data_IF_070284342088
#
_entry.id   IF_070284342088
#
_cell.length_a   1.000
_cell.length_b   1.000
_cell.length_c   1.000
_cell.angle_alpha   90.00
_cell.angle_beta   90.00
_cell.angle_gamma   90.00
#
_symmetry.space_group_name_H-M   'P 1'
#
loop_
_entity.id
_entity.type
_entity.pdbx_description
1 polymer ?
#
# COMPACT_ATOMS: atom_id res chain seq x y z
N UNK A 1 9.63 -26.60 -13.52
CA UNK A 1 9.78 -25.51 -12.92
C UNK A 1 8.55 -24.21 -13.15
N UNK A 2 8.24 -24.57 -11.81
CA UNK A 2 6.61 -23.87 -12.33
C UNK A 2 7.25 -22.10 -11.90
N UNK A 3 7.07 -20.93 -12.83
CA UNK A 3 7.17 -19.82 -12.99
C UNK A 3 6.21 -19.11 -11.73
N UNK A 4 6.67 -19.01 -10.53
CA UNK A 4 5.88 -18.26 -9.63
C UNK A 4 5.40 -16.92 -10.00
N UNK A 5 4.23 -16.91 -10.57
CA UNK A 5 3.82 -14.92 -10.89
C UNK A 5 4.07 -14.37 -9.85
N UNK A 6 5.40 -13.05 -9.19
CA UNK A 6 5.69 -12.56 -8.41
C UNK A 6 4.65 -11.44 -8.60
N UNK A 7 3.31 -10.75 -8.05
CA UNK A 7 3.10 -9.34 -7.97
C UNK A 7 3.79 -8.66 -7.29
N UNK A 8 3.77 -8.89 -6.18
CA UNK A 8 4.73 -7.67 -5.51
C UNK A 8 6.06 -8.30 -4.96
N UNK A 9 7.06 -6.94 -5.42
CA UNK A 9 8.57 -7.46 -4.70
C UNK A 9 9.03 -5.98 -4.37
N UNK A 10 9.57 -6.24 -3.51
CA UNK A 10 10.51 -5.48 -1.78
C UNK A 10 12.03 -5.66 -2.14
N UNK A 11 12.63 -4.87 -2.84
CA UNK A 11 14.25 -4.69 -2.57
C UNK A 11 14.92 -3.82 -1.60
N UNK A 12 15.58 -4.58 -0.64
CA UNK A 12 16.54 -3.38 -0.07
C UNK A 12 15.90 -2.62 0.79
N UNK A 13 14.74 -2.62 1.27
CA UNK A 13 13.91 -1.56 1.77
C UNK A 13 14.69 -1.14 3.04
N UNK A 14 14.76 0.05 3.30
CA UNK A 14 15.39 0.76 4.46
C UNK A 14 14.46 1.86 4.91
N UNK A 15 14.00 2.33 6.16
CA UNK A 15 12.89 3.07 6.37
C UNK A 15 13.49 3.93 7.70
N UNK A 16 14.32 4.80 7.80
CA UNK A 16 14.84 5.85 8.87
C UNK A 16 14.47 6.76 9.24
N UNK A 17 13.63 7.27 10.96
CA UNK A 17 13.25 8.40 11.06
C UNK A 17 14.16 8.87 12.26
N UNK A 18 14.11 10.30 12.25
CA UNK A 18 15.15 11.39 13.18
C UNK A 18 15.94 11.83 12.15
N UNK A 19 16.96 12.34 12.80
CA UNK A 19 18.28 13.01 12.27
C UNK A 19 19.79 12.47 13.12
N UNK A 20 20.81 12.24 12.26
CA UNK A 20 22.06 12.17 12.93
C UNK A 20 21.76 10.81 13.56
N UNK A 21 22.63 11.22 15.12
CA UNK A 21 22.67 10.52 16.27
C UNK A 21 21.54 9.86 16.91
N UNK A 22 20.01 10.31 16.42
CA UNK A 22 18.63 9.65 16.85
C UNK A 22 18.22 8.84 16.15
N UNK A 23 18.85 8.37 14.84
CA UNK A 23 17.98 7.42 13.51
C UNK A 23 17.73 6.23 14.53
N UNK A 24 16.22 6.19 14.43
CA UNK A 24 15.57 5.27 14.32
C UNK A 24 15.11 4.27 13.15
N UNK A 25 15.90 2.87 12.43
CA UNK A 25 15.21 2.13 11.53
C UNK A 25 14.00 1.42 12.01
N UNK A 26 13.22 1.70 11.44
CA UNK A 26 12.18 1.30 11.59
C UNK A 26 11.73 -0.03 9.76
N UNK A 27 12.20 -0.15 9.40
CA UNK A 27 12.54 -1.06 8.01
C UNK A 27 14.60 -0.98 8.25
N UNK A 28 14.94 -2.72 7.92
CA UNK A 28 16.29 -2.38 8.19
C UNK A 28 16.46 -3.75 7.15
N UNK A 29 16.66 -3.09 5.49
CA UNK A 29 17.24 -4.04 4.58
C UNK A 29 16.33 -4.80 4.87
N UNK A 30 15.08 -5.14 4.15
CA UNK A 30 14.00 -6.33 3.83
C UNK A 30 13.72 -6.52 2.55
N UNK A 31 13.99 -7.34 2.15
CA UNK A 31 14.15 -8.20 0.96
C UNK A 31 12.85 -9.12 1.38
N UNK A 32 11.48 -8.91 0.01
CA UNK A 32 10.25 -9.86 0.59
C UNK A 32 9.71 -9.85 -1.18
N UNK A 33 9.51 -11.52 -1.31
CA UNK A 33 8.42 -11.37 -2.92
C UNK A 33 6.99 -11.95 -2.53
N UNK A 34 6.01 -11.80 -3.08
CA UNK A 34 4.42 -11.87 -2.79
C UNK A 34 4.26 -12.76 -4.07
N UNK A 35 3.79 -13.72 -4.42
CA UNK A 35 3.28 -14.39 -5.57
C UNK A 35 1.78 -14.11 -5.53
N UNK A 36 1.57 -13.67 -6.85
CA UNK A 36 -0.09 -13.96 -7.19
C UNK A 36 -1.04 -15.27 -6.34
N UNK A 37 -2.22 -14.34 -6.08
CA UNK A 37 -2.77 -15.53 -5.26
C UNK A 37 -2.38 -16.02 -3.94
N UNK A 38 -1.42 -15.53 -3.47
CA UNK A 38 -0.78 -16.17 -2.06
C UNK A 38 -1.54 -14.85 -1.04
N UNK A 39 -1.43 -15.28 0.47
CA UNK A 39 -1.96 -14.79 1.51
C UNK A 39 -1.10 -15.15 2.16
N UNK A 40 -0.34 -13.49 2.78
CA UNK A 40 0.79 -13.13 3.16
C UNK A 40 0.44 -12.44 4.48
N UNK A 41 1.19 -13.23 5.69
CA UNK A 41 1.31 -12.52 7.19
C UNK A 41 2.61 -11.96 7.45
N UNK A 42 2.47 -10.25 8.29
CA UNK A 42 3.22 -9.41 8.67
C UNK A 42 3.35 -9.86 9.80
N UNK A 43 3.88 -10.80 10.84
CA UNK A 43 4.19 -10.72 11.99
C UNK A 43 4.89 -9.86 13.13
N UNK A 44 5.41 -9.82 14.48
CA UNK A 44 5.77 -9.04 15.00
C UNK A 44 5.53 -8.51 16.37
N UNK A 45 6.92 -8.18 17.29
CA UNK A 45 5.99 -7.06 18.11
C UNK A 45 6.18 -6.20 18.16
N UNK A 46 5.08 -4.98 18.74
CA UNK A 46 4.46 -3.85 18.60
C UNK A 46 5.77 -3.38 18.61
N UNK A 47 5.52 -2.39 17.93
CA UNK A 47 7.00 -1.29 17.18
C UNK A 47 8.06 -1.81 16.55
N UNK A 48 7.93 -2.94 15.86
CA UNK A 48 9.02 -3.78 14.92
C UNK A 48 8.59 -3.10 13.29
N UNK A 49 7.76 -2.65 13.11
CA UNK A 49 8.05 -1.50 11.65
C UNK A 49 7.17 -2.31 10.54
N UNK A 50 6.09 -3.40 11.55
CA UNK A 50 4.78 -4.18 10.50
C UNK A 50 4.08 -2.95 9.88
N UNK A 51 3.61 -2.01 10.23
CA UNK A 51 2.81 -1.25 9.90
C UNK A 51 3.58 -0.06 8.56
N UNK A 52 4.67 0.21 9.17
CA UNK A 52 5.66 0.84 8.16
C UNK A 52 5.90 0.60 7.00
N UNK A 53 6.17 -1.13 7.01
CA UNK A 53 6.57 -2.04 6.17
C UNK A 53 5.43 -1.99 4.68
N UNK A 54 4.35 -2.01 5.46
CA UNK A 54 2.58 -2.38 4.89
C UNK A 54 2.48 -1.04 4.02
N UNK A 55 3.01 0.47 4.77
CA UNK A 55 2.22 1.51 4.10
C UNK A 55 3.72 1.54 2.85
N UNK A 56 4.64 0.94 3.04
CA UNK A 56 6.33 1.30 2.04
C UNK A 56 5.53 0.13 0.83
N UNK A 57 5.06 -0.74 0.85
CA UNK A 57 4.80 -1.90 -0.18
C UNK A 57 3.05 -1.40 -0.86
N UNK A 58 2.65 -0.94 0.19
CA UNK A 58 1.07 0.19 -0.39
C UNK A 58 1.58 0.99 -1.11
N UNK A 59 2.98 1.82 -1.47
CA UNK A 59 3.00 3.04 -1.89
C UNK A 59 2.73 4.65 -1.53
N UNK A 60 2.34 4.07 0.03
CA UNK A 60 2.12 5.45 1.04
C UNK A 60 2.93 6.48 1.68
N UNK A 61 4.19 5.09 1.66
CA UNK A 61 5.11 6.07 2.59
C UNK A 61 6.67 5.30 2.07
N UNK A 62 7.14 6.61 1.39
CA UNK A 62 8.31 6.48 0.38
C UNK A 62 9.56 5.56 1.38
N UNK A 63 10.31 4.60 0.79
CA UNK A 63 11.21 4.17 1.69
C UNK A 63 12.08 5.12 1.62
N UNK A 64 13.59 5.01 2.58
CA UNK A 64 14.92 5.92 2.61
C UNK A 64 15.56 5.22 1.74
N UNK A 65 15.40 3.61 1.67
CA UNK A 65 16.24 3.39 0.65
C UNK A 65 15.75 2.00 0.27
N UNK A 66 15.84 1.89 -1.10
CA UNK A 66 15.43 0.56 -1.36
C UNK A 66 13.79 0.51 -2.24
N UNK A 67 13.57 -0.42 -3.40
CA UNK A 67 12.65 -0.54 -4.23
C UNK A 67 11.54 -1.23 -4.20
N UNK A 68 10.16 -0.67 -4.37
CA UNK A 68 9.01 -2.01 -4.68
C UNK A 68 8.30 -1.65 -5.91
N UNK A 69 8.68 -3.27 -6.63
CA UNK A 69 7.56 -3.49 -7.37
C UNK A 69 6.48 -4.16 -7.56
N UNK A 70 5.12 -3.48 -8.10
CA UNK A 70 3.98 -4.20 -8.31
C UNK A 70 3.77 -4.17 -9.69
N UNK A 71 3.48 -5.80 -9.92
CA UNK A 71 3.52 -6.32 -11.42
C UNK A 71 4.62 -5.62 -12.57
N UNK A 72 5.76 -6.02 -11.39
CA UNK A 72 7.20 -5.45 -12.54
C UNK A 72 7.42 -3.66 -12.46
N UNK A 73 6.64 -2.95 -12.13
CA UNK A 73 6.44 -1.17 -12.15
C UNK A 73 7.05 -0.77 -11.00
N UNK A 74 8.29 -0.24 -10.72
CA UNK A 74 8.60 0.58 -9.43
C UNK A 74 7.70 1.25 -9.18
N UNK A 75 7.22 1.31 -7.62
CA UNK A 75 6.39 2.34 -7.71
C UNK A 75 6.64 3.68 -6.90
N UNK A 76 8.11 3.64 -6.46
CA UNK A 76 8.83 5.15 -6.48
C UNK A 76 9.44 5.83 -7.45
N UNK A 77 9.25 4.94 -8.70
CA UNK A 77 10.50 6.19 -10.02
C UNK A 77 8.52 6.50 -10.41
N UNK A 78 7.76 6.78 -10.55
CA UNK A 78 6.35 7.63 -10.62
C UNK A 78 6.67 8.55 -9.71
N UNK A 79 5.75 9.57 -10.64
CA UNK A 79 5.61 10.69 -9.94
C UNK A 79 4.31 10.61 -8.87
N UNK A 80 3.88 11.65 -8.27
CA UNK A 80 2.40 11.39 -7.20
C UNK A 80 1.46 11.17 -7.59
N UNK A 81 1.35 11.57 -8.76
CA UNK A 81 -0.10 11.74 -9.70
C UNK A 81 -0.12 10.28 -10.53
N UNK A 82 0.81 9.93 -10.73
CA UNK A 82 1.12 8.61 -11.29
C UNK A 82 0.58 7.09 -10.75
N UNK A 83 1.24 7.53 -9.32
CA UNK A 83 1.35 6.87 -8.59
C UNK A 83 0.16 6.85 -7.51
N UNK A 84 -0.53 7.68 -7.94
CA UNK A 84 -1.82 7.72 -7.04
C UNK A 84 -2.67 7.07 -7.90
N UNK A 85 -3.01 7.46 -9.09
CA UNK A 85 -3.83 6.72 -9.52
C UNK A 85 -3.68 5.48 -10.08
N UNK A 86 -2.29 5.15 -10.03
CA UNK A 86 -1.95 3.22 -10.45
C UNK A 86 -2.35 2.48 -8.83
N UNK A 87 -2.27 3.16 -7.34
CA UNK A 87 -2.58 2.40 -6.15
C UNK A 87 -4.39 2.52 -6.27
N UNK A 88 -4.35 3.66 -6.68
CA UNK A 88 -6.31 3.21 -6.79
C UNK A 88 -6.80 2.17 -7.36
N UNK A 89 -6.65 1.87 -8.72
CA UNK A 89 -6.37 0.67 -9.58
C UNK A 89 -6.13 -0.53 -9.38
N UNK A 90 -4.90 -0.65 -8.67
CA UNK A 90 -3.92 -2.11 -8.64
C UNK A 90 -4.39 -2.13 -6.99
N UNK A 91 -4.53 -1.38 -5.97
CA UNK A 91 -4.19 -1.87 -4.75
C UNK A 91 -6.00 -1.44 -4.12
N UNK A 92 -5.99 -2.33 -3.09
CA UNK A 92 -6.96 -2.29 -2.43
C UNK A 92 -6.48 -1.72 -0.54
N UNK A 93 -6.82 -1.02 0.39
CA UNK A 93 -6.47 -0.91 1.48
C UNK A 93 -7.51 -0.93 2.69
N UNK A 94 -7.37 -1.45 3.52
CA UNK A 94 -8.29 -1.69 4.98
C UNK A 94 -6.92 -1.08 5.67
N UNK A 95 -7.58 0.07 6.57
CA UNK A 95 -7.02 0.64 7.60
C UNK A 95 -6.97 0.42 8.46
N UNK A 96 -6.31 -0.11 9.82
CA UNK A 96 -6.71 0.22 11.82
C UNK A 96 -7.79 0.82 11.72
N UNK A 97 -7.79 2.19 11.46
CA UNK A 97 -8.70 3.14 11.61
C UNK A 97 -9.72 3.54 10.51
N UNK A 98 -10.66 3.19 10.76
CA UNK A 98 -11.94 3.66 10.04
C UNK A 98 -11.68 5.00 8.37
N UNK A 99 -10.87 6.25 8.65
CA UNK A 99 -10.69 6.90 7.85
C UNK A 99 -11.98 7.57 6.75
N UNK A 100 -12.77 7.88 7.60
CA UNK A 100 -14.06 8.08 6.75
C UNK A 100 -14.23 9.72 7.17
N UNK A 101 -14.89 10.14 5.88
CA UNK A 101 -14.58 11.85 6.03
C UNK A 101 -16.08 12.00 6.85
N UNK A 102 -15.80 13.04 7.92
CA UNK A 102 -17.02 13.12 8.55
C UNK A 102 -17.72 13.94 8.27
N UNK A 103 -17.63 15.12 7.16
CA UNK A 103 -18.59 15.74 6.55
C UNK A 103 -19.12 15.17 5.22
N UNK A 104 -18.98 13.63 5.39
CA UNK A 104 -19.92 13.28 4.23
C UNK A 104 -20.76 12.14 5.17
N UNK A 105 -21.67 11.60 4.62
CA UNK A 105 -22.94 10.92 4.89
C UNK A 105 -22.18 9.13 4.79
N UNK A 106 -22.36 8.06 5.17
CA UNK A 106 -21.98 7.00 5.10
C UNK A 106 -22.35 6.16 3.09
N UNK A 107 -23.08 6.38 2.38
CA UNK A 107 -23.32 6.61 0.96
C UNK A 107 -21.85 7.29 0.34
N UNK A 108 -21.85 8.62 0.47
CA UNK A 108 -20.69 9.35 0.05
C UNK A 108 -19.52 9.35 0.31
N UNK A 109 -19.35 8.45 1.27
CA UNK A 109 -18.01 7.84 1.84
C UNK A 109 -17.96 6.10 1.36
N UNK A 110 -18.55 5.41 0.97
CA UNK A 110 -18.51 3.98 -0.02
C UNK A 110 -18.35 4.46 -1.23
N UNK A 111 -19.24 5.64 -1.91
CA UNK A 111 -18.98 5.73 -3.06
C UNK A 111 -17.86 6.61 -3.96
N UNK A 112 -16.92 7.65 -2.78
CA UNK A 112 -15.84 8.55 -2.69
C UNK A 112 -14.86 7.52 -3.66
N UNK A 113 -14.72 6.32 -3.67
CA UNK A 113 -12.80 6.23 -4.36
C UNK A 113 -13.63 5.57 -5.89
N UNK A 114 -14.52 5.80 -6.28
CA UNK A 114 -15.24 5.69 -7.69
C UNK A 114 -15.34 7.32 -8.02
N UNK A 115 -15.86 7.68 -7.46
CA UNK A 115 -15.85 9.10 -8.25
C UNK A 115 -14.79 9.81 -8.30
N UNK A 116 -13.94 9.39 -7.20
CA UNK A 116 -12.07 9.96 -7.49
C UNK A 116 -11.29 9.34 -8.65
N UNK A 117 -11.67 7.98 -9.62
CA UNK A 117 -12.08 7.41 -10.73
C UNK A 117 -12.34 7.67 -11.65
N UNK A 118 -13.09 8.53 -12.12
CA UNK A 118 -14.56 8.90 -12.92
C UNK A 118 -15.32 7.47 -13.50
N UNK A 119 -15.60 6.83 -12.32
CA UNK A 119 -16.29 5.37 -12.14
C UNK A 119 -17.83 5.39 -12.45
N UNK A 120 -18.32 4.63 -13.09
CA UNK A 120 -19.80 4.49 -12.85
C UNK A 120 -19.87 4.00 -11.57
N UNK A 121 -21.63 4.08 -10.62
CA UNK A 121 -21.95 3.91 -9.79
C UNK A 121 -22.81 2.48 -9.84
N UNK A 122 -22.68 1.18 -9.44
CA UNK A 122 -23.55 0.32 -9.86
C UNK A 122 -24.50 0.44 -8.75
N UNK A 123 -25.33 0.74 -8.56
CA UNK A 123 -26.59 0.77 -7.20
C UNK A 123 -26.52 -0.32 -7.19
N UNK A 124 -27.17 -1.63 -7.78
CA UNK A 124 -27.46 -3.16 -7.41
C UNK A 124 -26.37 -3.79 -6.79
N UNK A 125 -25.33 -3.49 -7.16
CA UNK A 125 -23.50 -3.68 -6.03
C UNK A 125 -24.33 -2.88 -4.90
N UNK A 126 -24.29 -1.75 -4.43
CA UNK A 126 -24.46 -0.74 -3.19
C UNK A 126 -25.66 -1.25 -2.40
N UNK A 127 -26.60 -1.68 -2.81
CA UNK A 127 -27.76 -2.38 -2.19
C UNK A 127 -27.27 -3.74 -1.64
N UNK A 128 -26.42 -4.44 -2.10
CA UNK A 128 -25.99 -6.04 -2.10
C UNK A 128 -24.81 -5.97 -0.82
N UNK A 129 -24.08 -5.00 -0.54
CA UNK A 129 -23.11 -4.66 0.58
C UNK A 129 -23.63 -3.86 1.78
#
# INVERSE_FOLDING_TARGET
MTNMNVILEAKDIVKTYGYEDNKIYATNHIDLQIEEGSFVAIVGRSGSGKSTLLHILAGLVKPTKGEVYLEGKSLYEMNDHTLTRFRRRRMGFVFQFFNLISTQNVLENIVLPIHLDDGEIDDDYLIKT
#
